data_IF_417426739021
#
_entry.id   IF_417426739021
#
_cell.length_a   1.000
_cell.length_b   1.000
_cell.length_c   1.000
_cell.angle_alpha   90.00
_cell.angle_beta   90.00
_cell.angle_gamma   90.00
#
_symmetry.space_group_name_H-M   'P 1'
#
loop_
_entity.id
_entity.type
_entity.pdbx_description
1 polymer ?
#
# COMPACT_ATOMS: atom_id res chain seq x y z
N UNK A 1 13.24 -46.72 5.46
CA UNK A 1 12.79 -45.77 6.01
C UNK A 1 13.62 -44.57 5.90
N UNK A 2 12.94 -43.16 4.31
CA UNK A 2 13.50 -42.27 4.29
C UNK A 2 13.41 -41.46 4.93
N UNK A 3 14.81 -41.34 5.64
CA UNK A 3 14.63 -39.87 6.18
C UNK A 3 14.36 -38.32 5.91
N UNK A 4 12.99 -37.54 6.23
CA UNK A 4 12.91 -36.44 6.25
C UNK A 4 13.88 -35.58 6.47
N UNK A 5 14.74 -34.53 5.34
CA UNK A 5 15.19 -33.67 6.03
C UNK A 5 14.13 -32.59 6.45
N UNK A 6 14.38 -31.87 8.02
CA UNK A 6 13.33 -31.31 8.66
C UNK A 6 14.08 -29.60 9.01
N UNK A 7 15.07 -29.16 7.92
CA UNK A 7 15.83 -27.96 7.99
C UNK A 7 17.15 -28.13 6.60
N UNK A 8 17.22 -26.77 6.35
CA UNK A 8 18.10 -26.29 5.29
C UNK A 8 18.58 -25.45 5.60
N UNK A 9 20.35 -25.28 5.94
CA UNK A 9 20.83 -23.79 6.45
C UNK A 9 21.01 -22.54 5.34
N UNK A 10 20.23 -21.66 5.46
CA UNK A 10 20.13 -20.66 4.49
C UNK A 10 21.07 -19.52 5.10
N UNK A 11 21.86 -19.20 5.84
CA UNK A 11 23.04 -18.60 6.03
C UNK A 11 23.51 -17.48 4.96
N UNK A 12 24.12 -18.05 3.75
CA UNK A 12 24.63 -17.69 2.58
C UNK A 12 23.91 -17.04 1.72
N UNK A 13 22.31 -17.03 2.05
CA UNK A 13 21.42 -16.33 1.16
C UNK A 13 21.38 -14.89 0.75
N UNK A 14 21.86 -14.89 -0.26
CA UNK A 14 21.72 -13.10 -0.51
C UNK A 14 20.55 -13.02 -1.34
N UNK A 15 19.38 -12.82 -0.76
CA UNK A 15 18.08 -11.96 -1.01
C UNK A 15 18.03 -10.72 -1.25
N UNK A 16 17.99 -10.34 -2.58
CA UNK A 16 17.28 -8.57 -2.92
C UNK A 16 16.70 -7.89 -1.74
N UNK A 17 17.25 -7.37 -1.34
CA UNK A 17 16.38 -6.35 -0.32
C UNK A 17 15.47 -5.56 -1.34
N UNK A 18 14.16 -6.16 -1.37
CA UNK A 18 13.04 -5.07 -2.17
C UNK A 18 13.23 -3.64 -1.02
N UNK A 19 13.74 -2.36 -1.70
CA UNK A 19 13.34 -1.19 -1.50
C UNK A 19 12.29 -0.70 -1.64
N UNK A 20 11.16 -0.88 -0.91
CA UNK A 20 10.29 0.06 -0.28
C UNK A 20 10.40 1.17 -0.62
N UNK A 21 10.44 1.93 -1.20
CA UNK A 21 10.66 3.53 -0.92
C UNK A 21 9.79 3.70 0.21
N UNK A 22 10.58 3.39 0.99
CA UNK A 22 10.78 3.68 2.59
C UNK A 22 10.55 5.18 3.16
N UNK A 23 9.46 5.50 3.17
CA UNK A 23 9.52 7.26 3.80
C UNK A 23 8.11 7.85 3.02
N UNK A 24 7.75 8.93 3.48
CA UNK A 24 6.62 10.21 2.70
C UNK A 24 7.84 10.76 1.46
N UNK A 25 7.02 10.54 0.74
CA UNK A 25 7.22 11.22 -0.62
C UNK A 25 7.00 12.50 -0.57
N UNK A 26 8.23 13.41 -0.95
CA UNK A 26 7.88 15.16 -0.57
C UNK A 26 7.15 15.67 -1.74
N UNK A 27 6.19 15.39 -2.66
CA UNK A 27 6.01 15.52 -3.50
C UNK A 27 4.39 15.36 -3.25
N UNK A 28 3.53 16.08 -3.38
CA UNK A 28 2.11 15.78 -3.36
C UNK A 28 1.68 15.44 -4.27
N UNK A 29 0.44 14.91 -4.30
CA UNK A 29 -0.48 14.08 -5.52
C UNK A 29 -1.55 15.01 -5.63
N UNK A 30 -1.89 15.51 -7.56
CA UNK A 30 -2.79 15.85 -7.77
C UNK A 30 -3.71 14.96 -8.04
N UNK A 31 -4.92 15.70 -7.48
CA UNK A 31 -6.05 14.43 -7.78
C UNK A 31 -6.72 14.77 -9.67
N UNK A 32 -6.59 14.02 -9.87
CA UNK A 32 -7.16 13.99 -11.68
C UNK A 32 -8.34 12.71 -11.55
N UNK A 33 -8.89 13.35 -12.74
CA UNK A 33 -10.20 12.61 -13.58
C UNK A 33 -10.14 11.35 -14.27
N UNK A 34 -8.97 10.72 -14.22
CA UNK A 34 -8.79 9.54 -15.06
C UNK A 34 -8.84 8.31 -13.85
N UNK A 35 -8.65 8.79 -12.41
CA UNK A 35 -9.15 7.88 -11.28
C UNK A 35 -10.64 8.23 -11.30
N UNK A 36 -11.40 7.02 -10.95
CA UNK A 36 -13.11 7.53 -10.51
C UNK A 36 -12.90 7.94 -8.88
N UNK A 37 -13.83 8.43 -8.69
CA UNK A 37 -14.01 8.73 -6.72
C UNK A 37 -15.49 7.71 -6.76
N UNK A 38 -15.60 6.93 -5.55
CA UNK A 38 -16.51 6.62 -5.58
C UNK A 38 -18.01 7.14 -4.76
N UNK A 39 -18.93 6.55 -4.85
CA UNK A 39 -20.36 7.29 -4.74
C UNK A 39 -20.10 8.08 -3.38
N UNK A 40 -19.50 7.48 -2.55
CA UNK A 40 -19.12 8.05 -0.93
C UNK A 40 -18.01 8.49 -0.90
N UNK A 41 -17.49 9.07 -2.09
CA UNK A 41 -16.53 10.05 -1.76
C UNK A 41 -16.05 10.99 -1.01
N UNK A 42 -17.51 12.06 -0.95
CA UNK A 42 -18.12 13.17 -0.61
C UNK A 42 -18.27 12.99 1.26
N UNK A 43 -18.89 11.94 1.43
CA UNK A 43 -18.97 11.36 3.30
C UNK A 43 -17.85 10.98 3.33
N UNK A 44 -16.38 10.46 2.99
CA UNK A 44 -15.19 10.40 3.51
C UNK A 44 -14.27 11.56 3.55
N UNK A 45 -14.64 12.40 2.97
CA UNK A 45 -14.13 13.65 2.98
C UNK A 45 -14.24 14.31 4.18
N UNK A 46 -15.66 14.03 4.50
CA UNK A 46 -16.40 14.69 5.46
C UNK A 46 -15.69 13.78 6.71
N UNK A 47 -15.79 13.04 6.67
CA UNK A 47 -15.55 11.93 7.83
C UNK A 47 -13.81 12.22 8.49
N UNK A 48 -13.58 13.39 7.61
CA UNK A 48 -11.64 13.42 7.84
C UNK A 48 -10.66 12.98 6.86
N UNK A 49 -10.83 12.22 5.89
CA UNK A 49 -9.90 11.47 4.99
C UNK A 49 -8.92 12.43 4.73
N UNK A 50 -7.94 12.18 4.78
CA UNK A 50 -6.60 13.01 4.48
C UNK A 50 -5.39 12.40 3.62
N UNK A 51 -5.74 10.91 3.38
CA UNK A 51 -4.67 9.79 2.76
C UNK A 51 -5.86 9.36 1.64
N UNK A 52 -5.44 9.03 0.53
CA UNK A 52 -5.85 7.62 -0.20
C UNK A 52 -5.16 7.59 -1.22
N UNK A 53 -5.59 5.89 -1.89
CA UNK A 53 -4.82 5.08 -2.14
C UNK A 53 -5.90 4.74 -3.86
N UNK A 54 -5.16 4.37 -4.68
CA UNK A 54 -5.91 3.94 -6.12
C UNK A 54 -5.69 2.43 -5.57
N UNK A 55 -7.16 1.83 -5.61
CA UNK A 55 -7.42 0.64 -5.76
C UNK A 55 -8.37 0.29 -6.85
N UNK A 56 -8.27 -1.00 -7.64
CA UNK A 56 -9.21 -1.23 -8.92
C UNK A 56 -9.84 -0.23 -9.53
N UNK A 57 -8.69 0.77 -9.46
CA UNK A 57 -9.16 2.05 -10.93
C UNK A 57 -10.00 3.16 -10.47
N UNK A 58 -9.92 2.92 -9.08
CA UNK A 58 -10.81 3.92 -8.02
C UNK A 58 -10.56 4.49 -6.52
N UNK A 59 -10.33 5.49 -6.55
CA UNK A 59 -9.84 6.36 -4.87
C UNK A 59 -10.15 5.73 -4.04
N UNK A 60 -9.38 5.00 -3.06
CA UNK A 60 -9.64 4.39 -1.83
C UNK A 60 -9.21 4.93 -0.32
N UNK A 61 -10.12 5.60 0.26
CA UNK A 61 -9.83 6.44 1.60
C UNK A 61 -8.79 5.37 2.30
N UNK A 62 -8.00 5.64 3.42
CA UNK A 62 -7.30 5.23 4.03
C UNK A 62 -6.69 5.66 5.00
N UNK A 63 -6.23 7.16 5.43
CA UNK A 63 -6.13 8.28 6.39
C UNK A 63 -7.08 8.97 6.97
N UNK A 64 -7.27 8.86 7.72
CA UNK A 64 -9.07 9.35 8.98
C UNK A 64 -8.15 10.71 9.73
N UNK A 65 -8.51 11.79 10.15
CA UNK A 65 -8.21 12.47 10.85
C UNK A 65 -9.41 11.53 12.29
N UNK A 66 -8.71 11.77 13.61
CA UNK A 66 -9.22 10.88 14.71
C UNK A 66 -9.91 12.25 15.28
#
# INVERSE_FOLDING_TARGET
MIKHVTTVDQSDRKVPYNLRQSGPTPVQMLISTRVRKSPYWHLSMEAGCWRATVYNRVYHPRGYVK
#
